data_IF_692863553078
#
_entry.id   IF_692863553078
#
_cell.length_a   1.000
_cell.length_b   1.000
_cell.length_c   1.000
_cell.angle_alpha   90.00
_cell.angle_beta   90.00
_cell.angle_gamma   90.00
#
_symmetry.space_group_name_H-M   'P 1'
#
loop_
_entity.id
_entity.type
_entity.pdbx_description
1 polymer ?
#
# COMPACT_ATOMS: atom_id res chain seq x y z
N UNK A 1 34.54 7.97 98.59
CA UNK A 1 35.19 6.55 98.25
C UNK A 1 34.67 6.34 96.50
N UNK A 2 35.24 6.73 95.61
CA UNK A 2 36.28 6.72 94.90
C UNK A 2 35.42 5.96 93.75
N UNK A 3 35.40 6.09 92.32
CA UNK A 3 35.70 5.77 90.82
C UNK A 3 34.11 5.32 90.43
N UNK A 4 34.35 5.99 89.07
CA UNK A 4 34.48 6.04 87.43
C UNK A 4 34.06 5.67 86.61
N UNK A 5 34.11 6.91 85.60
CA UNK A 5 33.78 6.77 83.97
C UNK A 5 31.90 6.34 83.39
N UNK A 6 32.11 7.61 82.68
CA UNK A 6 31.51 7.26 80.97
C UNK A 6 30.52 7.31 80.73
N UNK A 7 29.79 8.31 80.03
CA UNK A 7 29.11 8.96 79.07
C UNK A 7 28.42 7.96 77.72
N UNK A 8 27.52 7.58 77.54
CA UNK A 8 27.43 7.30 76.24
C UNK A 8 25.92 7.87 75.66
N UNK A 9 25.86 9.07 75.11
CA UNK A 9 24.46 9.53 74.05
C UNK A 9 23.72 8.67 73.08
N UNK A 10 22.86 8.40 73.54
CA UNK A 10 22.04 8.19 72.23
C UNK A 10 20.57 9.04 72.28
N UNK A 11 20.45 10.07 71.24
CA UNK A 11 19.43 11.04 70.87
C UNK A 11 18.96 10.01 69.46
N UNK A 12 17.87 9.75 69.83
CA UNK A 12 16.78 8.95 68.52
C UNK A 12 16.85 10.22 67.40
N UNK A 13 17.67 9.97 66.58
CA UNK A 13 16.48 10.51 65.15
C UNK A 13 16.02 9.89 64.33
N UNK A 14 14.49 9.93 64.70
CA UNK A 14 13.92 9.85 63.56
C UNK A 14 14.13 9.71 62.17
N UNK A 15 15.06 9.30 61.60
CA UNK A 15 14.62 9.44 60.38
C UNK A 15 13.59 8.93 59.24
N UNK A 16 12.71 9.79 59.63
CA UNK A 16 11.36 9.89 58.70
C UNK A 16 12.18 9.75 57.17
N UNK A 17 12.13 8.72 55.81
CA UNK A 17 12.45 8.22 54.91
C UNK A 17 11.40 8.76 54.36
N UNK A 18 11.37 10.24 53.71
CA UNK A 18 11.15 10.41 52.44
C UNK A 18 10.86 9.43 51.43
N UNK A 19 9.96 8.71 51.17
CA UNK A 19 9.70 8.09 50.01
C UNK A 19 9.56 8.85 49.00
N UNK A 20 9.74 9.49 48.38
CA UNK A 20 9.42 10.30 47.34
C UNK A 20 9.46 9.45 46.07
N UNK A 21 8.10 9.36 45.41
CA UNK A 21 7.61 8.43 44.69
C UNK A 21 8.40 9.66 43.00
N UNK A 22 9.11 9.09 43.08
CA UNK A 22 9.78 9.43 41.27
C UNK A 22 8.93 8.93 40.36
N UNK A 23 7.63 9.42 40.35
CA UNK A 23 6.93 9.27 39.40
C UNK A 23 7.69 9.81 37.96
N UNK A 24 8.35 8.16 37.59
CA UNK A 24 9.03 8.88 35.93
C UNK A 24 7.49 9.28 34.94
N UNK A 25 7.78 10.76 34.97
CA UNK A 25 7.52 10.99 33.91
C UNK A 25 7.95 10.44 32.63
N UNK A 26 7.48 9.52 32.06
CA UNK A 26 7.78 9.22 30.59
C UNK A 26 7.93 10.26 29.40
N UNK A 27 9.09 10.30 28.98
CA UNK A 27 9.35 11.66 28.48
C UNK A 27 8.73 10.99 27.17
N UNK A 28 7.68 12.03 27.08
CA UNK A 28 6.24 12.16 25.76
C UNK A 28 7.37 12.35 24.79
N UNK A 29 7.49 11.17 23.66
CA UNK A 29 7.69 11.33 22.22
C UNK A 29 6.45 12.03 20.87
N UNK A 30 6.80 12.68 20.04
CA UNK A 30 6.36 13.19 19.47
C UNK A 30 5.38 11.95 18.45
N UNK A 31 4.48 12.47 17.79
CA UNK A 31 3.39 11.76 16.86
C UNK A 31 4.31 11.42 15.98
N UNK A 32 4.00 9.87 15.67
CA UNK A 32 5.03 9.08 14.55
C UNK A 32 3.38 9.27 13.32
N UNK A 33 4.35 9.73 12.20
CA UNK A 33 3.03 9.86 10.97
C UNK A 33 3.93 9.15 9.98
N UNK A 34 2.93 8.60 9.19
CA UNK A 34 3.58 7.44 7.68
C UNK A 34 2.40 7.98 7.01
N UNK A 35 2.97 8.24 5.87
CA UNK A 35 2.63 8.34 4.62
C UNK A 35 1.93 6.71 3.62
N UNK A 36 1.07 6.76 3.04
CA UNK A 36 1.35 5.44 2.42
C UNK A 36 0.32 5.84 0.96
N UNK A 37 1.06 5.73 0.30
CA UNK A 37 0.90 6.43 -1.35
C UNK A 37 0.49 5.64 -2.61
N UNK A 38 0.02 5.29 -3.32
CA UNK A 38 0.01 4.84 -4.49
C UNK A 38 -1.41 3.94 -5.36
N UNK A 39 -1.19 3.32 -5.95
CA UNK A 39 -2.83 3.17 -7.04
C UNK A 39 -3.52 2.33 -6.16
N UNK A 40 -4.47 1.93 -6.57
CA UNK A 40 -5.47 0.92 -6.34
C UNK A 40 -4.91 -0.55 -5.67
N UNK A 41 -3.66 -0.76 -5.72
CA UNK A 41 -3.31 -2.17 -4.88
C UNK A 41 -2.82 -1.57 -3.43
N UNK A 42 -2.63 0.18 -3.50
CA UNK A 42 -2.86 0.68 -2.06
C UNK A 42 -4.21 1.02 -1.48
N UNK A 43 -4.93 1.22 -2.75
CA UNK A 43 -6.40 1.75 -2.17
C UNK A 43 -6.67 0.39 -1.13
N UNK A 44 -6.51 -0.55 -2.00
CA UNK A 44 -6.88 -2.10 -1.13
C UNK A 44 -8.36 -2.45 -1.79
N UNK A 45 -8.13 -3.94 -2.43
CA UNK A 45 -9.20 -4.24 -3.13
C UNK A 45 -9.93 -6.05 -1.87
N UNK A 46 -9.03 -6.20 -0.84
CA UNK A 46 -9.55 -7.13 0.08
C UNK A 46 -11.03 -6.53 0.90
N UNK A 47 -11.99 -7.94 0.48
CA UNK A 47 -13.23 -7.31 0.69
C UNK A 47 -12.97 -8.22 2.99
N UNK A 48 -13.46 -7.66 3.52
CA UNK A 48 -13.55 -7.91 5.20
C UNK A 48 -14.12 -9.02 5.07
N UNK A 49 -15.14 -9.85 4.21
CA UNK A 49 -15.56 -11.49 4.15
C UNK A 49 -14.79 -12.58 3.50
N UNK A 50 -13.28 -11.60 3.24
CA UNK A 50 -12.37 -12.66 2.99
C UNK A 50 -11.32 -12.86 3.93
N UNK A 51 -11.76 -12.70 5.30
CA UNK A 51 -10.55 -12.71 6.35
C UNK A 51 -10.32 -14.20 7.04
N UNK A 52 -12.10 -15.08 7.14
CA UNK A 52 -11.24 -16.25 7.37
C UNK A 52 -10.58 -17.29 6.74
N UNK A 53 -10.06 -17.09 5.26
CA UNK A 53 -9.74 -17.62 4.49
C UNK A 53 -7.73 -17.29 5.03
N UNK A 54 -7.71 -16.09 5.46
CA UNK A 54 -6.12 -16.00 6.13
C UNK A 54 -6.17 -17.23 7.56
N UNK A 55 -6.92 -17.68 7.74
CA UNK A 55 -6.88 -18.38 9.22
C UNK A 55 -7.01 -20.53 8.61
N UNK A 56 -7.03 -20.43 7.23
CA UNK A 56 -6.87 -21.47 6.80
C UNK A 56 -5.19 -22.20 6.89
N UNK A 57 -4.23 -21.30 6.82
CA UNK A 57 -2.91 -21.47 6.66
C UNK A 57 -2.17 -21.00 8.69
N UNK A 58 -1.79 -21.20 9.16
CA UNK A 58 -1.01 -21.93 10.01
C UNK A 58 0.04 -20.78 10.60
N UNK A 59 0.79 -20.10 9.08
CA UNK A 59 1.60 -18.93 9.38
C UNK A 59 1.47 -17.84 9.31
N UNK A 60 -0.31 -17.73 9.28
CA UNK A 60 -0.85 -16.28 8.66
C UNK A 60 -1.91 -16.20 9.81
N UNK A 61 -2.46 -17.11 10.69
CA UNK A 61 -3.14 -17.76 11.55
C UNK A 61 -2.97 -15.97 12.69
N UNK A 62 -1.80 -16.06 13.36
CA UNK A 62 -1.33 -14.98 14.36
C UNK A 62 -1.81 -13.60 13.67
N UNK A 63 -1.65 -13.38 12.73
CA UNK A 63 -1.97 -12.21 11.75
C UNK A 63 -3.44 -11.96 11.59
N UNK A 64 -4.02 -12.76 11.80
CA UNK A 64 -5.43 -12.85 11.68
C UNK A 64 -6.34 -12.86 12.89
N UNK A 65 -5.39 -13.16 14.16
CA UNK A 65 -5.74 -12.85 15.24
C UNK A 65 -5.53 -11.63 15.62
N UNK A 66 -4.35 -10.50 15.42
CA UNK A 66 -4.44 -9.04 15.34
C UNK A 66 -5.66 -8.75 14.95
N UNK A 67 -5.59 -9.03 13.45
CA UNK A 67 -6.90 -8.57 12.77
C UNK A 67 -8.15 -8.54 13.66
N UNK A 68 -8.86 -9.22 14.37
CA UNK A 68 -10.08 -9.61 14.70
C UNK A 68 -9.61 -9.11 16.54
N UNK A 69 -10.95 -7.99 16.80
CA UNK A 69 -11.37 -7.79 18.44
C UNK A 69 -11.87 -8.84 19.46
N UNK A 70 -11.95 -8.89 20.33
CA UNK A 70 -12.85 -9.80 20.77
C UNK A 70 -14.13 -10.36 20.50
N UNK A 71 -14.78 -9.79 19.97
CA UNK A 71 -16.02 -9.71 19.08
C UNK A 71 -15.77 -10.35 17.79
N UNK A 72 -14.95 -10.82 17.37
CA UNK A 72 -14.53 -11.71 15.77
C UNK A 72 -14.68 -10.54 15.03
N UNK A 73 -14.62 -9.35 15.35
CA UNK A 73 -14.92 -8.08 14.40
C UNK A 73 -13.68 -7.60 13.82
N UNK A 74 -13.24 -6.78 12.73
CA UNK A 74 -12.39 -6.14 12.73
C UNK A 74 -11.53 -5.19 13.79
N UNK A 75 -10.45 -5.11 14.16
CA UNK A 75 -9.96 -4.54 15.43
C UNK A 75 -9.95 -2.93 14.95
N UNK A 76 -10.21 -2.08 15.88
CA UNK A 76 -10.30 -0.73 15.99
C UNK A 76 -9.15 -0.65 16.91
N UNK A 77 -7.73 -0.04 15.92
CA UNK A 77 -6.41 0.92 16.57
C UNK A 77 -6.47 1.75 17.80
N UNK A 78 -6.39 1.34 18.64
CA UNK A 78 -5.94 2.11 19.63
C UNK A 78 -5.21 3.41 19.97
N UNK A 79 -3.76 3.17 19.43
CA UNK A 79 -2.94 4.11 19.21
C UNK A 79 -2.48 4.93 17.76
N UNK A 80 -3.26 4.52 16.68
CA UNK A 80 -3.39 4.54 15.11
C UNK A 80 -4.48 5.32 15.08
N UNK A 81 -4.33 6.48 14.16
CA UNK A 81 -5.15 7.21 13.34
C UNK A 81 -5.06 7.62 12.09
N UNK A 82 -6.33 7.31 10.70
CA UNK A 82 -5.71 7.63 9.50
C UNK A 82 -6.98 8.57 9.12
N UNK A 83 -5.81 9.89 7.92
CA UNK A 83 -6.64 10.09 7.12
C UNK A 83 -6.10 9.67 5.69
N UNK A 84 -7.11 9.70 5.21
CA UNK A 84 -7.66 9.09 3.72
C UNK A 84 -8.03 9.93 3.03
N UNK A 85 -7.19 9.85 1.68
CA UNK A 85 -7.60 11.17 0.23
C UNK A 85 -7.96 9.97 -0.84
N UNK A 86 -9.39 10.08 -1.24
CA UNK A 86 -9.77 9.43 -2.59
C UNK A 86 -11.39 9.52 -3.09
N UNK A 87 -11.29 9.13 -3.54
CA UNK A 87 -12.46 8.82 -4.65
C UNK A 87 -13.44 8.30 -5.59
N UNK A 88 -13.92 8.48 -6.24
CA UNK A 88 -14.65 8.09 -7.68
C UNK A 88 -14.81 9.15 -8.76
N UNK A 89 -13.90 9.32 -9.50
CA UNK A 89 -13.37 9.80 -10.88
C UNK A 89 -13.54 11.50 -9.98
N UNK A 90 -13.51 12.41 -10.63
CA UNK A 90 -13.27 13.54 -9.71
C UNK A 90 -13.68 14.37 -8.63
N UNK A 91 -14.50 13.25 -7.98
CA UNK A 91 -15.02 13.06 -6.37
C UNK A 91 -14.41 12.57 -5.27
N UNK A 92 -13.12 13.27 -5.22
CA UNK A 92 -12.25 13.31 -4.09
C UNK A 92 -12.27 13.77 -2.60
N UNK A 93 -11.71 13.00 -1.80
CA UNK A 93 -12.60 13.67 -0.75
C UNK A 93 -11.93 12.78 0.66
N UNK A 94 -11.64 13.49 1.78
CA UNK A 94 -10.76 12.98 2.88
C UNK A 94 -12.04 12.61 3.74
N UNK A 95 -11.47 10.82 4.33
CA UNK A 95 -12.27 10.50 5.34
C UNK A 95 -11.28 10.00 6.38
N UNK A 96 -11.74 10.08 7.55
CA UNK A 96 -10.69 10.49 8.55
C UNK A 96 -11.40 9.72 9.85
N UNK A 97 -10.18 8.76 11.03
CA UNK A 97 -10.60 8.41 12.11
C UNK A 97 -9.89 7.16 12.63
N UNK A 98 -10.08 6.71 13.82
CA UNK A 98 -9.37 5.40 14.39
C UNK A 98 -9.18 4.53 13.19
N UNK A 99 -7.85 3.88 12.77
CA UNK A 99 -7.71 3.00 11.86
C UNK A 99 -8.45 1.66 12.62
N UNK A 100 -9.44 1.19 11.68
CA UNK A 100 -10.19 0.25 11.35
C UNK A 100 -10.29 -0.54 10.07
N UNK A 101 -10.74 -1.79 9.66
CA UNK A 101 -11.07 -1.93 8.57
C UNK A 101 -11.89 -1.36 7.94
N UNK A 102 -11.98 -1.11 6.37
CA UNK A 102 -13.25 -0.18 5.93
C UNK A 102 -12.22 0.69 5.31
N UNK A 103 -11.15 1.19 5.40
CA UNK A 103 -10.19 2.11 4.99
C UNK A 103 -9.82 1.63 3.82
N UNK A 104 -9.79 0.70 2.67
CA UNK A 104 -9.25 0.31 1.89
C UNK A 104 -10.22 0.90 0.91
N UNK A 105 -10.47 0.03 -0.92
CA UNK A 105 -10.91 0.80 -1.73
C UNK A 105 -12.47 1.39 -1.61
N UNK A 106 -13.03 2.76 -1.33
CA UNK A 106 -14.58 3.25 -0.87
C UNK A 106 -14.62 4.47 -2.25
N UNK A 107 -16.08 4.29 -2.39
CA UNK A 107 -16.52 5.53 -3.40
C UNK A 107 -16.92 6.62 -2.75
N UNK A 108 -17.76 6.57 -1.91
CA UNK A 108 -17.70 8.14 -0.68
C UNK A 108 -16.38 7.50 0.41
N UNK A 109 -15.44 9.13 0.63
CA UNK A 109 -14.40 8.91 1.44
C UNK A 109 -15.02 8.47 2.58
N UNK A 110 -16.16 9.63 3.30
CA UNK A 110 -16.75 9.17 4.31
C UNK A 110 -17.96 8.01 5.28
N UNK A 111 -17.51 6.74 3.98
CA UNK A 111 -18.25 5.32 5.08
C UNK A 111 -17.21 4.67 4.52
N UNK A 112 -17.09 3.59 5.38
CA UNK A 112 -16.53 2.55 5.09
C UNK A 112 -16.67 1.86 4.13
N UNK A 113 -15.90 1.20 2.97
CA UNK A 113 -15.57 0.72 1.96
C UNK A 113 -15.95 -0.72 1.92
N UNK A 114 -15.95 -1.85 3.58
CA UNK A 114 -15.88 -2.94 3.38
C UNK A 114 -15.12 -3.42 2.99
N UNK A 115 -13.68 -2.64 3.06
CA UNK A 115 -12.70 -3.58 2.50
C UNK A 115 -11.20 -2.94 3.24
N UNK A 116 -10.19 -3.53 3.46
CA UNK A 116 -8.62 -3.57 3.48
C UNK A 116 -7.89 -2.82 2.48
N UNK A 117 -7.04 -2.11 2.59
CA UNK A 117 -5.01 -2.49 1.49
C UNK A 117 -3.94 -2.70 2.65
N UNK A 118 -3.00 -2.56 2.59
CA UNK A 118 -2.10 -2.96 3.37
C UNK A 118 -2.06 -1.87 4.83
N UNK A 119 -2.71 -0.55 4.71
CA UNK A 119 -3.02 0.09 5.46
C UNK A 119 -3.41 -0.18 6.84
N UNK A 120 -4.36 -1.05 6.53
CA UNK A 120 -4.92 -2.00 7.94
C UNK A 120 -3.53 -2.67 8.84
N UNK A 121 -3.15 -3.66 8.32
CA UNK A 121 -1.92 -4.62 8.94
C UNK A 121 -0.55 -3.81 9.45
N UNK A 122 -0.50 -2.65 8.23
CA UNK A 122 0.69 -1.78 9.18
C UNK A 122 0.15 -0.73 10.02
N UNK A 123 -1.18 -0.32 10.13
CA UNK A 123 -1.26 0.25 11.08
C UNK A 123 -1.28 -0.77 12.75
N UNK A 124 -1.94 -1.85 12.33
CA UNK A 124 -1.69 -3.01 13.82
C UNK A 124 -0.41 -3.13 14.00
N UNK A 125 0.56 -3.08 13.34
CA UNK A 125 2.01 -3.63 13.49
C UNK A 125 2.71 -2.09 14.21
N UNK A 126 2.31 -0.74 13.63
CA UNK A 126 2.67 0.41 14.62
C UNK A 126 2.03 0.48 15.87
N UNK A 127 0.90 0.13 15.68
CA UNK A 127 0.25 -0.23 16.75
C UNK A 127 1.10 -0.36 18.03
N UNK A 128 1.50 -1.34 17.80
CA UNK A 128 2.13 -2.78 18.43
C UNK A 128 3.61 -1.99 19.26
N UNK A 129 4.30 -1.20 18.22
CA UNK A 129 5.74 -1.08 17.94
C UNK A 129 6.10 0.31 18.86
N UNK A 130 4.67 1.58 18.56
CA UNK A 130 5.26 2.72 19.43
C UNK A 130 3.87 2.79 20.74
N UNK A 131 4.37 3.70 21.38
CA UNK A 131 4.02 3.51 23.10
C UNK A 131 3.21 5.35 22.69
N UNK A 132 3.88 6.30 22.06
CA UNK A 132 3.15 6.91 20.96
C UNK A 132 2.01 7.46 20.04
N UNK A 133 1.02 7.86 20.02
CA UNK A 133 0.40 8.16 18.97
C UNK A 133 0.79 7.84 17.85
N UNK A 134 0.35 7.07 16.85
CA UNK A 134 0.13 7.49 15.15
C UNK A 134 -0.74 7.54 14.18
N UNK A 135 -0.13 8.33 13.42
CA UNK A 135 -0.99 8.74 12.33
C UNK A 135 -0.87 8.69 11.30
N UNK A 136 -1.27 7.74 10.27
CA UNK A 136 -1.32 7.21 8.73
C UNK A 136 -2.25 8.30 8.09
N UNK A 137 -0.93 8.92 6.87
CA UNK A 137 -1.78 9.77 5.91
C UNK A 137 -1.79 9.46 4.75
N UNK A 138 -2.95 8.54 4.27
CA UNK A 138 -2.88 7.56 3.31
C UNK A 138 -3.77 8.75 1.59
N UNK A 139 -2.99 8.21 0.56
CA UNK A 139 -3.71 8.92 -1.08
C UNK A 139 -3.10 7.96 -1.93
N UNK A 140 -4.47 6.79 -2.28
CA UNK A 140 -4.87 6.46 -2.98
C UNK A 140 -5.82 6.36 -4.11
N UNK A 141 -5.64 6.22 -5.48
CA UNK A 141 -6.47 6.30 -6.53
C UNK A 141 -6.52 5.27 -7.51
N UNK A 142 -7.59 4.50 -7.81
CA UNK A 142 -7.33 3.44 -9.00
C UNK A 142 -6.79 3.90 -9.93
N UNK A 143 -5.95 3.40 -10.99
CA UNK A 143 -5.72 3.53 -12.41
C UNK A 143 -4.72 4.70 -12.33
N UNK A 144 -3.77 5.33 -11.32
CA UNK A 144 -2.76 6.11 -11.67
C UNK A 144 -1.18 5.64 -12.05
N UNK A 145 -0.29 6.36 -12.58
CA UNK A 145 1.03 5.63 -13.12
C UNK A 145 1.82 6.73 -12.38
N UNK A 146 3.08 6.28 -12.40
CA UNK A 146 4.14 6.60 -11.98
C UNK A 146 4.53 7.69 -12.97
N UNK A 147 4.47 7.19 -14.37
CA UNK A 147 4.82 8.16 -15.47
C UNK A 147 4.27 9.09 -16.14
N UNK A 148 2.84 9.59 -15.39
CA UNK A 148 2.64 10.70 -15.80
C UNK A 148 1.89 11.21 -14.56
N UNK A 149 0.70 10.38 -13.71
CA UNK A 149 0.06 10.45 -13.12
C UNK A 149 0.68 11.40 -11.03
N UNK A 150 1.71 10.37 -11.07
CA UNK A 150 2.42 10.60 -9.84
C UNK A 150 3.73 11.35 -10.23
N UNK A 151 3.91 11.47 -11.26
CA UNK A 151 5.10 12.04 -11.94
C UNK A 151 5.99 13.63 -11.27
N UNK A 152 6.64 13.48 -10.70
CA UNK A 152 7.55 14.45 -10.03
C UNK A 152 7.85 15.55 -10.35
N UNK A 153 7.91 16.76 -9.77
CA UNK A 153 8.23 17.67 -10.59
C UNK A 153 9.60 17.70 -11.53
N UNK A 154 10.53 17.43 -10.48
CA UNK A 154 12.45 17.08 -10.67
C UNK A 154 12.17 16.27 -11.99
N UNK A 155 11.41 15.57 -12.59
CA UNK A 155 11.33 14.93 -13.05
C UNK A 155 11.03 15.21 -14.68
N UNK A 156 10.48 16.56 -14.88
CA UNK A 156 10.29 16.93 -15.91
C UNK A 156 8.83 16.41 -15.86
N UNK A 157 8.31 17.38 -17.65
CA UNK A 157 7.36 16.93 -17.78
C UNK A 157 7.07 15.82 -18.68
N UNK A 158 6.29 15.16 -18.77
CA UNK A 158 5.66 13.69 -19.58
C UNK A 158 5.89 13.96 -21.19
N UNK A 159 7.07 12.99 -21.88
CA UNK A 159 7.60 13.16 -22.70
C UNK A 159 7.31 11.99 -23.81
N UNK A 160 6.76 12.48 -25.10
CA UNK A 160 5.87 11.16 -26.13
C UNK A 160 6.86 11.19 -26.65
N UNK A 161 7.58 9.70 -26.72
CA UNK A 161 8.48 8.79 -27.95
C UNK A 161 7.77 8.81 -28.84
N UNK A 162 8.98 8.98 -30.11
CA UNK A 162 8.54 9.16 -31.61
C UNK A 162 7.42 8.50 -31.76
N UNK A 163 7.70 7.03 -31.46
CA UNK A 163 6.40 6.28 -32.12
C UNK A 163 4.98 6.24 -31.57
N UNK A 164 4.77 7.17 -30.72
CA UNK A 164 3.32 7.33 -30.07
C UNK A 164 3.50 8.66 -30.91
N UNK A 165 4.16 9.33 -30.94
CA UNK A 165 3.89 10.58 -32.25
C UNK A 165 3.32 10.12 -33.49
N UNK A 166 4.25 9.12 -33.94
CA UNK A 166 4.43 8.79 -35.45
C UNK A 166 2.77 8.08 -35.50
N UNK A 167 1.91 7.25 -34.43
CA UNK A 167 1.01 6.55 -34.22
C UNK A 167 -0.10 7.34 -34.15
N UNK A 168 -0.10 8.69 -33.30
CA UNK A 168 -1.37 9.75 -33.31
C UNK A 168 -1.34 10.51 -34.42
N UNK A 169 -0.37 10.62 -35.34
CA UNK A 169 -0.25 11.28 -36.82
C UNK A 169 -1.02 10.17 -37.51
N UNK A 170 -0.71 9.17 -37.77
CA UNK A 170 -1.25 8.01 -38.48
C UNK A 170 -2.94 7.99 -38.42
N UNK A 171 -3.74 8.12 -37.27
CA UNK A 171 -4.64 8.28 -36.32
C UNK A 171 -5.31 9.20 -36.77
N UNK A 172 -4.79 10.08 -37.33
CA UNK A 172 -5.40 12.02 -37.88
C UNK A 172 -5.42 12.72 -36.69
N UNK A 173 -4.75 12.07 -35.34
CA UNK A 173 -4.97 12.87 -34.11
C UNK A 173 -4.48 14.34 -34.49
N UNK A 174 -4.74 15.09 -32.90
CA UNK A 174 -4.32 16.49 -33.10
C UNK A 174 -3.03 16.49 -32.43
N UNK A 175 -1.66 16.35 -32.70
CA UNK A 175 -0.58 16.23 -31.38
C UNK A 175 -0.65 17.59 -30.58
N UNK A 176 -0.57 18.79 -31.26
CA UNK A 176 -1.15 19.56 -29.55
C UNK A 176 -1.54 19.64 -28.79
N UNK A 177 -3.23 19.01 -29.04
CA UNK A 177 -4.20 18.99 -28.16
C UNK A 177 -3.46 18.17 -27.17
N UNK A 178 -3.24 17.16 -27.89
CA UNK A 178 -2.79 15.70 -26.73
C UNK A 178 -1.54 16.43 -26.20
N UNK A 179 -0.34 16.48 -26.47
CA UNK A 179 0.75 17.04 -25.74
C UNK A 179 0.20 18.07 -24.38
N UNK A 180 -1.04 19.04 -24.98
CA UNK A 180 -1.46 19.82 -24.11
C UNK A 180 -2.39 19.39 -22.38
N UNK A 181 -3.04 18.03 -22.93
CA UNK A 181 -3.59 17.26 -21.87
C UNK A 181 -2.64 16.53 -21.31
N UNK A 182 -1.79 16.30 -21.91
CA UNK A 182 -0.76 15.30 -21.39
C UNK A 182 -0.08 15.78 -19.92
N UNK A 183 0.45 17.48 -20.39
CA UNK A 183 0.96 18.30 -19.86
C UNK A 183 0.19 18.65 -18.61
N UNK A 184 -1.29 18.68 -18.66
CA UNK A 184 -1.90 19.23 -17.37
C UNK A 184 -2.33 17.69 -16.46
N UNK A 185 -2.66 16.64 -16.95
CA UNK A 185 -2.23 15.93 -16.15
C UNK A 185 -1.55 15.20 -15.40
N UNK A 186 0.03 15.94 -15.94
CA UNK A 186 1.48 15.24 -15.43
C UNK A 186 1.43 15.89 -13.90
N UNK A 187 1.66 14.97 -13.30
CA UNK A 187 1.88 15.26 -11.98
C UNK A 187 0.67 15.51 -11.02
N UNK A 188 -0.22 15.66 -11.60
CA UNK A 188 -1.66 16.33 -11.05
C UNK A 188 -2.02 14.98 -9.31
N UNK A 189 -1.83 13.81 -9.32
CA UNK A 189 -2.04 13.03 -8.28
C UNK A 189 -0.44 12.85 -7.46
N UNK A 190 0.52 13.73 -7.56
CA UNK A 190 1.61 13.74 -7.05
C UNK A 190 0.85 15.10 -6.70
N UNK A 191 0.28 16.41 -6.36
CA UNK A 191 0.85 17.79 -5.69
C UNK A 191 -0.75 17.48 -5.52
N UNK A 192 -2.02 16.39 -5.63
CA UNK A 192 -2.94 16.19 -4.65
C UNK A 192 -2.33 15.12 -3.32
N UNK A 193 -1.53 14.69 -3.39
CA UNK A 193 -0.80 13.80 -2.30
C UNK A 193 0.15 14.53 -1.78
N UNK A 194 1.04 15.26 -1.94
CA UNK A 194 1.85 16.74 -1.36
C UNK A 194 0.62 17.58 -0.40
N UNK A 195 -0.18 18.21 -0.89
CA UNK A 195 -1.30 18.87 -0.50
C UNK A 195 -2.21 18.66 0.26
N UNK A 196 -2.28 17.07 -0.26
CA UNK A 196 -3.11 16.41 1.03
C UNK A 196 -2.43 16.43 2.21
N UNK A 197 -1.11 16.01 2.46
CA UNK A 197 -0.24 15.51 3.16
C UNK A 197 0.20 17.01 4.17
N UNK A 198 0.28 17.82 3.52
CA UNK A 198 0.38 19.33 4.38
C UNK A 198 -1.01 19.60 4.86
N UNK A 199 -1.85 19.48 4.49
CA UNK A 199 -3.22 19.99 4.89
C UNK A 199 -3.87 19.00 6.58
N UNK A 200 -3.35 17.80 6.20
CA UNK A 200 -3.64 16.98 7.18
C UNK A 200 -2.61 17.45 8.62
N UNK A 201 -1.48 17.67 8.44
CA UNK A 201 0.01 18.05 8.72
C UNK A 201 -0.42 19.70 9.46
N UNK A 202 -1.36 20.62 9.03
CA UNK A 202 -1.85 21.80 9.30
C UNK A 202 -2.67 21.80 10.35
N UNK A 203 -3.38 20.84 10.20
CA UNK A 203 -4.73 20.30 11.40
C UNK A 203 -4.52 19.17 11.65
N UNK A 204 -3.96 18.58 12.48
CA UNK A 204 -3.74 17.21 13.18
C UNK A 204 -4.82 16.50 14.28
N UNK A 205 -5.05 17.66 15.41
CA UNK A 205 -5.80 17.26 16.17
C UNK A 205 -7.25 17.14 15.76
N UNK A 206 -7.39 17.88 14.52
CA UNK A 206 -8.95 17.50 13.65
C UNK A 206 -8.73 15.91 13.69
N UNK A 207 -7.61 14.93 13.11
CA UNK A 207 -7.81 13.35 12.72
C UNK A 207 -7.06 12.81 13.85
N UNK A 208 -6.22 13.69 14.33
CA UNK A 208 -5.63 12.46 15.58
C UNK A 208 -5.78 13.52 17.18
N UNK A 209 -6.71 12.77 17.70
CA UNK A 209 -7.00 13.93 19.77
C UNK A 209 -6.28 13.57 20.13
N UNK A 210 -5.37 12.79 20.10
CA UNK A 210 -4.71 11.97 20.89
C UNK A 210 -2.93 12.88 20.88
N UNK A 211 -3.27 13.64 19.46
CA UNK A 211 -1.74 14.85 19.19
C UNK A 211 -1.51 16.31 20.42
N UNK A 212 -0.43 16.16 20.83
CA UNK A 212 -0.17 16.84 21.97
C UNK A 212 1.34 17.43 20.81
N UNK A 213 0.58 19.17 20.88
CA UNK A 213 1.28 20.17 19.84
C UNK A 213 2.31 20.27 20.19
N UNK A 214 2.75 20.26 21.73
CA UNK A 214 3.80 20.44 22.14
C UNK A 214 4.85 19.83 22.17
N UNK A 215 4.51 18.14 21.31
CA UNK A 215 5.34 17.41 21.18
C UNK A 215 6.05 17.13 19.91
N UNK A 216 5.01 17.63 18.88
CA UNK A 216 4.91 17.74 17.57
C UNK A 216 4.97 16.73 17.04
N UNK A 217 5.07 16.48 15.58
CA UNK A 217 5.27 15.09 14.72
C UNK A 217 6.51 14.85 14.15
N UNK A 218 6.32 13.89 13.68
CA UNK A 218 7.67 13.17 13.09
C UNK A 218 7.14 12.67 11.89
N UNK A 219 7.84 12.35 10.75
CA UNK A 219 7.51 12.22 9.70
C UNK A 219 8.55 11.11 9.33
N UNK A 220 8.17 9.82 9.82
CA UNK A 220 9.24 8.30 10.14
C UNK A 220 8.58 7.32 9.33
N UNK A 221 8.19 7.46 7.97
CA UNK A 221 8.36 6.74 6.44
C UNK A 221 7.32 7.05 5.43
N UNK A 222 7.49 6.65 4.80
CA UNK A 222 6.47 6.74 3.38
C UNK A 222 6.37 5.45 2.86
N UNK A 223 5.82 4.91 2.44
CA UNK A 223 5.23 3.40 1.91
C UNK A 223 4.33 4.13 0.45
N UNK A 224 5.48 3.53 -0.55
CA UNK A 224 4.75 3.76 -1.73
C UNK A 224 4.15 1.77 -2.47
N UNK A 225 3.07 2.19 -2.97
CA UNK A 225 2.37 0.59 -3.58
C UNK A 225 2.09 0.57 -5.24
N UNK A 226 2.86 0.97 -6.17
CA UNK A 226 1.92 1.45 -7.20
C UNK A 226 2.91 0.67 -8.65
N UNK A 227 2.48 0.14 -9.44
CA UNK A 227 3.34 -0.21 -10.53
C UNK A 227 2.41 -0.77 -11.72
N UNK A 228 0.98 -1.34 -11.67
CA UNK A 228 0.37 -2.01 -12.40
C UNK A 228 -0.29 -1.19 -13.75
N UNK A 229 0.14 0.26 -13.82
CA UNK A 229 -0.55 1.06 -14.99
C UNK A 229 0.70 1.06 -15.19
N UNK A 230 2.00 1.69 -15.09
CA UNK A 230 3.15 1.40 -15.65
C UNK A 230 3.54 0.06 -15.85
N UNK A 231 3.63 -0.86 -15.48
CA UNK A 231 3.81 -2.53 -16.56
C UNK A 231 3.13 -2.39 -17.64
N UNK A 232 1.77 -1.74 -17.44
CA UNK A 232 0.99 -1.94 -19.06
C UNK A 232 0.93 -0.91 -20.13
N UNK A 233 1.56 -0.09 -19.40
CA UNK A 233 1.66 1.05 -20.56
C UNK A 233 2.12 0.62 -21.17
N UNK A 234 2.09 -0.10 -22.15
CA UNK A 234 3.09 0.01 -23.50
C UNK A 234 3.62 0.96 -24.41
N UNK A 235 3.17 2.18 -24.32
CA UNK A 235 3.40 3.40 -24.97
C UNK A 235 4.67 3.97 -24.65
N UNK A 236 4.51 4.47 -22.99
CA UNK A 236 5.38 4.32 -22.62
C UNK A 236 6.96 3.58 -22.18
N UNK A 237 6.27 2.59 -22.51
CA UNK A 237 7.41 1.42 -22.03
C UNK A 237 7.38 0.51 -23.70
N UNK A 238 7.93 1.17 -24.79
CA UNK A 238 7.96 0.18 -25.92
C UNK A 238 8.52 -0.83 -26.19
N UNK A 239 9.84 -0.74 -25.16
CA UNK A 239 10.70 -2.03 -25.50
C UNK A 239 10.83 -2.80 -23.92
N UNK A 240 9.50 -3.23 -23.56
CA UNK A 240 9.40 -3.37 -22.04
C UNK A 240 9.92 -4.86 -21.53
N UNK A 241 10.01 -5.85 -23.06
CA UNK A 241 10.63 -7.02 -23.28
C UNK A 241 11.99 -7.25 -22.84
N UNK A 242 12.80 -6.00 -23.48
CA UNK A 242 14.11 -6.42 -23.05
C UNK A 242 14.33 -5.72 -21.82
N UNK A 243 15.73 -5.97 -21.41
CA UNK A 243 16.67 -5.77 -20.34
C UNK A 243 16.63 -4.28 -20.56
N UNK A 244 16.36 -3.58 -19.22
CA UNK A 244 15.89 -1.88 -18.89
C UNK A 244 14.98 -1.94 -19.39
N UNK A 245 14.07 -2.25 -19.91
CA UNK A 245 12.78 -1.95 -21.13
C UNK A 245 12.06 -0.99 -19.45
N UNK A 246 12.35 -1.06 -19.07
CA UNK A 246 11.40 -0.15 -17.39
C UNK A 246 12.41 1.08 -17.13
N UNK A 247 13.96 1.24 -17.86
CA UNK A 247 14.80 1.98 -17.14
C UNK A 247 14.00 3.32 -16.64
N UNK A 248 12.95 4.01 -17.42
CA UNK A 248 12.52 5.69 -17.00
C UNK A 248 11.45 5.54 -15.93
N UNK A 249 11.09 4.28 -15.16
CA UNK A 249 10.62 4.00 -14.47
C UNK A 249 11.50 4.33 -13.12
N UNK A 250 12.59 4.06 -13.03
CA UNK A 250 12.93 3.58 -11.88
C UNK A 250 14.06 4.97 -11.80
N UNK A 251 14.51 5.66 -13.00
CA UNK A 251 14.79 7.18 -13.24
C UNK A 251 13.47 8.14 -12.24
N UNK A 252 12.43 8.19 -12.65
CA UNK A 252 11.60 9.00 -12.09
C UNK A 252 11.15 8.46 -10.89
N UNK A 253 11.23 7.22 -10.61
CA UNK A 253 11.14 6.75 -9.13
C UNK A 253 11.97 7.25 -8.34
N UNK A 254 13.14 7.91 -8.38
CA UNK A 254 14.51 8.20 -8.08
C UNK A 254 13.97 9.46 -7.58
N UNK A 255 13.39 10.20 -8.86
CA UNK A 255 13.13 11.51 -8.52
C UNK A 255 11.76 12.00 -7.94
N UNK A 256 10.97 10.62 -7.66
CA UNK A 256 9.99 11.10 -7.01
C UNK A 256 10.48 10.97 -5.08
N UNK A 257 10.84 10.34 -4.95
CA UNK A 257 11.76 10.07 -3.30
C UNK A 257 12.04 11.24 -3.07
N UNK A 258 13.01 11.64 -3.41
CA UNK A 258 13.82 13.20 -4.03
C UNK A 258 13.33 14.40 -3.51
N UNK A 259 11.64 14.51 -4.74
CA UNK A 259 11.17 15.72 -4.32
C UNK A 259 10.07 15.45 -3.65
N UNK A 260 9.58 14.29 -2.90
CA UNK A 260 8.53 13.91 -1.71
C UNK A 260 9.11 14.53 -0.25
N UNK A 261 10.18 13.90 -0.58
CA UNK A 261 10.93 13.94 1.15
C UNK A 261 11.68 15.81 0.85
N UNK A 262 11.66 16.41 -0.10
CA UNK A 262 11.76 17.94 -0.56
C UNK A 262 10.73 19.08 0.20
N UNK A 263 9.67 18.46 -0.94
CA UNK A 263 8.12 19.22 -0.43
C UNK A 263 7.28 18.81 1.15
N UNK A 264 7.82 17.76 1.64
CA UNK A 264 7.60 17.47 2.68
C UNK A 264 8.82 17.96 3.69
N UNK A 265 9.92 18.28 3.69
CA UNK A 265 11.21 18.77 4.14
C UNK A 265 11.52 17.87 5.52
N UNK A 266 11.86 16.38 4.86
CA UNK A 266 12.15 15.09 4.96
C UNK A 266 13.19 14.88 4.83
N UNK A 267 14.58 14.87 4.74
CA UNK A 267 15.54 14.45 3.87
C UNK A 267 15.64 13.57 4.14
N UNK A 268 15.68 12.91 5.86
CA UNK A 268 15.90 11.50 5.49
C UNK A 268 14.96 10.56 6.11
N UNK A 269 13.78 10.91 5.66
CA UNK A 269 12.29 9.90 5.65
C UNK A 269 12.49 8.77 5.13
N UNK A 270 12.05 7.68 5.66
CA UNK A 270 12.70 6.31 5.60
C UNK A 270 11.46 6.00 4.37
N UNK A 271 11.80 5.25 3.47
CA UNK A 271 11.19 4.98 2.15
C UNK A 271 10.92 3.65 1.54
N UNK A 272 9.72 3.26 1.79
CA UNK A 272 9.62 1.54 1.43
C UNK A 272 8.67 1.41 0.23
N UNK A 273 9.47 0.76 -1.15
CA UNK A 273 9.19 0.54 -1.94
C UNK A 273 8.50 -0.89 -2.32
N UNK A 274 7.44 -1.05 -2.22
CA UNK A 274 6.19 -2.02 -2.67
C UNK A 274 6.33 -2.58 -4.30
N UNK A 275 7.49 -3.54 -4.49
CA UNK A 275 7.89 -4.49 -5.81
C UNK A 275 6.70 -5.20 -6.18
N UNK A 276 5.60 -5.03 -7.73
CA UNK A 276 4.64 -5.77 -8.02
C UNK A 276 4.98 -7.00 -7.98
N UNK A 277 3.85 -7.69 -7.06
CA UNK A 277 4.04 -9.21 -6.44
C UNK A 277 3.03 -9.99 -7.62
N UNK A 278 1.92 -9.44 -8.47
CA UNK A 278 0.89 -9.98 -8.90
C UNK A 278 1.53 -11.10 -9.62
N UNK A 279 0.74 -12.19 -9.62
CA UNK A 279 1.30 -13.82 -10.73
C UNK A 279 2.08 -14.02 -10.02
N UNK A 280 2.68 -13.78 -8.58
CA UNK A 280 3.18 -14.49 -7.13
C UNK A 280 4.98 -14.87 -8.43
N UNK A 281 5.79 -15.42 -7.73
CA UNK A 281 6.98 -15.61 -7.85
C UNK A 281 7.52 -15.86 -9.21
N UNK A 282 6.81 -16.43 -9.80
CA UNK A 282 6.94 -16.88 -11.27
C UNK A 282 6.35 -15.67 -12.18
N UNK A 283 7.40 -14.87 -12.52
CA UNK A 283 6.69 -14.24 -13.61
C UNK A 283 7.36 -13.99 -14.75
N UNK A 284 6.26 -13.82 -15.99
CA UNK A 284 6.87 -13.69 -17.35
C UNK A 284 8.13 -12.34 -17.36
N UNK A 285 8.54 -12.81 -18.57
CA UNK A 285 10.29 -11.90 -18.49
C UNK A 285 9.66 -10.02 -18.63
N UNK A 286 8.23 -9.84 -18.97
CA UNK A 286 8.13 -8.21 -18.79
C UNK A 286 7.75 -8.14 -17.58
N UNK A 287 7.59 -8.71 -16.83
CA UNK A 287 7.27 -8.86 -15.07
C UNK A 287 8.31 -8.73 -14.09
N UNK A 288 9.08 -9.62 -14.89
CA UNK A 288 10.08 -9.63 -14.09
C UNK A 288 11.22 -8.37 -14.45
N UNK A 289 11.34 -8.03 -15.60
CA UNK A 289 12.36 -6.68 -15.64
C UNK A 289 11.77 -5.72 -15.04
N UNK A 290 10.48 -5.72 -14.92
CA UNK A 290 9.89 -4.07 -14.31
C UNK A 290 9.86 -4.35 -12.56
N UNK A 291 9.74 -5.07 -12.25
CA UNK A 291 10.08 -5.83 -10.74
C UNK A 291 11.43 -5.70 -10.37
N UNK A 292 12.52 -5.12 -11.59
CA UNK A 292 13.83 -5.15 -11.50
C UNK A 292 13.99 -3.51 -11.35
N UNK A 293 12.84 -3.11 -12.55
CA UNK A 293 13.16 -1.74 -12.45
C UNK A 293 12.58 -0.86 -11.08
N UNK A 294 11.57 -1.45 -10.52
CA UNK A 294 10.74 -0.81 -9.46
C UNK A 294 12.31 -0.70 -7.89
N UNK A 295 12.44 -2.27 -8.00
CA UNK A 295 13.44 -2.12 -7.08
C UNK A 295 15.04 -1.34 -7.22
N UNK A 296 15.46 -0.78 -8.36
CA UNK A 296 16.61 -0.35 -8.38
C UNK A 296 16.78 0.74 -7.89
N UNK A 297 16.12 1.28 -7.86
CA UNK A 297 16.35 2.86 -7.13
C UNK A 297 16.51 2.99 -5.01
N UNK A 298 16.09 1.71 -5.06
CA UNK A 298 16.87 1.52 -3.28
C UNK A 298 18.32 0.56 -3.46
N UNK A 299 19.01 0.65 -4.61
CA UNK A 299 20.49 0.02 -4.42
C UNK A 299 21.07 1.53 -4.38
N UNK A 300 20.46 2.58 -4.95
CA UNK A 300 21.51 3.76 -5.52
C UNK A 300 22.14 4.04 -3.99
N UNK A 301 23.45 4.58 -4.07
CA UNK A 301 24.61 4.65 -3.15
C UNK A 301 23.67 6.07 -1.76
N UNK A 302 23.06 7.15 -2.41
CA UNK A 302 22.59 7.98 -1.74
C UNK A 302 21.08 7.43 -0.82
N UNK A 303 20.83 6.39 -0.99
CA UNK A 303 19.52 5.87 -0.52
C UNK A 303 19.52 4.17 0.24
N UNK A 304 21.09 3.99 0.37
CA UNK A 304 21.26 3.11 1.14
C UNK A 304 20.47 2.79 2.81
N UNK A 305 20.30 2.15 3.17
CA UNK A 305 19.85 2.35 4.86
C UNK A 305 18.77 3.36 4.78
N UNK A 306 18.33 4.10 3.94
CA UNK A 306 17.33 4.45 3.77
C UNK A 306 15.82 4.52 2.95
N UNK A 307 16.46 3.66 1.94
CA UNK A 307 15.31 3.35 0.90
C UNK A 307 15.21 1.73 1.07
N UNK A 308 14.42 0.94 1.14
CA UNK A 308 14.24 -0.49 1.27
C UNK A 308 13.16 -0.52 0.04
N UNK A 309 13.04 -1.95 -0.69
CA UNK A 309 12.27 -2.49 -1.64
C UNK A 309 11.67 -3.75 -1.11
N UNK A 310 10.53 -3.65 -0.34
CA UNK A 310 9.84 -4.75 -0.13
C UNK A 310 9.29 -6.03 -1.47
N UNK A 311 9.96 -7.14 -1.61
CA UNK A 311 8.95 -7.75 -2.37
C UNK A 311 7.47 -8.31 -2.09
N UNK A 312 6.91 -8.38 -3.04
CA UNK A 312 5.24 -8.38 -2.78
C UNK A 312 4.93 -9.72 -3.33
N UNK A 313 5.55 -10.41 -4.18
CA UNK A 313 5.30 -11.91 -4.82
C UNK A 313 5.37 -12.82 -4.02
N UNK A 314 6.04 -13.15 -3.14
CA UNK A 314 5.96 -14.53 -2.19
C UNK A 314 4.36 -14.73 -1.30
N UNK A 315 3.34 -13.45 -1.30
CA UNK A 315 2.32 -13.13 -0.46
C UNK A 315 1.22 -13.78 -1.79
N UNK A 316 1.47 -13.60 -2.92
CA UNK A 316 0.48 -14.07 -4.15
C UNK A 316 0.04 -15.43 -3.71
N UNK A 317 -1.63 -15.20 -3.20
CA UNK A 317 -2.25 -16.66 -2.64
C UNK A 317 -2.20 -17.55 -4.54
N UNK A 318 -1.60 -18.29 -4.84
CA UNK A 318 -1.30 -19.38 -5.79
C UNK A 318 -2.46 -20.24 -6.03
N UNK A 319 -2.95 -20.24 -4.62
CA UNK A 319 -4.45 -21.46 -5.26
C UNK A 319 -5.50 -20.60 -5.65
N UNK A 320 -5.42 -19.71 -5.15
CA UNK A 320 -6.71 -18.68 -5.46
C UNK A 320 -6.15 -18.62 -7.28
N UNK A 321 -4.79 -17.90 -7.23
CA UNK A 321 -4.14 -16.87 -8.59
C UNK A 321 -4.56 -18.70 -9.80
N UNK A 322 -4.26 -19.61 -9.37
CA UNK A 322 -4.79 -21.20 -10.04
C UNK A 322 -6.11 -21.20 -11.03
N UNK A 323 -7.15 -20.82 -9.34
CA UNK A 323 -8.52 -20.54 -10.19
C UNK A 323 -9.25 -19.38 -10.85
N UNK A 324 -8.13 -17.97 -10.58
CA UNK A 324 -8.33 -16.80 -11.07
C UNK A 324 -8.10 -17.53 -13.21
N UNK A 325 -6.97 -18.35 -13.11
CA UNK A 325 -6.29 -18.31 -14.39
C UNK A 325 -7.79 -19.00 -14.89
N UNK A 326 -8.61 -19.84 -14.50
CA UNK A 326 -9.55 -20.89 -14.65
C UNK A 326 -10.86 -19.91 -14.94
N UNK A 327 -10.67 -18.77 -14.22
CA UNK A 327 -11.74 -17.67 -14.40
C UNK A 327 -11.74 -17.04 -15.58
N UNK A 328 -10.38 -16.91 -15.71
CA UNK A 328 -9.58 -16.05 -17.45
C UNK A 328 -10.34 -16.72 -18.67
N UNK A 329 -9.99 -18.26 -18.60
CA UNK A 329 -10.03 -18.93 -19.66
C UNK A 329 -11.79 -18.77 -19.61
N UNK A 330 -12.65 -19.25 -18.75
CA UNK A 330 -13.94 -18.85 -18.99
C UNK A 330 -14.45 -17.42 -19.57
N UNK A 331 -14.05 -16.52 -19.26
CA UNK A 331 -13.71 -14.66 -19.99
C UNK A 331 -13.21 -14.75 -21.46
N UNK A 332 -12.19 -15.59 -21.42
CA UNK A 332 -11.66 -15.98 -23.01
C UNK A 332 -12.95 -16.21 -24.01
N UNK A 333 -13.55 -17.36 -23.39
CA UNK A 333 -14.48 -18.71 -24.64
C UNK A 333 -15.91 -17.33 -24.84
N UNK A 334 -16.08 -16.58 -23.49
CA UNK A 334 -17.74 -15.49 -23.58
C UNK A 334 -16.91 -14.95 -24.83
N UNK A 335 -15.89 -14.51 -24.70
CA UNK A 335 -15.15 -13.43 -25.54
C UNK A 335 -15.27 -14.13 -27.27
N UNK A 336 -15.17 -15.19 -26.89
CA UNK A 336 -14.71 -15.93 -28.62
C UNK A 336 -16.01 -16.05 -29.17
N UNK A 337 -17.10 -16.81 -28.15
CA UNK A 337 -18.73 -16.90 -28.38
C UNK A 337 -19.15 -15.40 -28.99
N UNK A 338 -18.93 -14.11 -28.11
CA UNK A 338 -19.09 -12.91 -28.91
C UNK A 338 -18.79 -12.24 -30.25
N UNK A 339 -17.42 -12.64 -29.99
CA UNK A 339 -16.86 -12.40 -31.65
C UNK A 339 -16.89 -13.25 -32.42
N UNK A 340 -17.72 -14.00 -32.59
CA UNK A 340 -17.52 -15.41 -33.66
C UNK A 340 -16.36 -15.69 -34.24
N UNK A 341 -15.48 -15.80 -32.96
CA UNK A 341 -13.99 -16.72 -33.21
C UNK A 341 -14.63 -18.07 -33.66
N UNK A 342 -13.26 -17.95 -35.19
CA UNK A 342 -13.51 -19.04 -35.86
C UNK A 342 -13.58 -20.44 -35.63
N UNK A 343 -12.48 -20.32 -34.72
CA UNK A 343 -11.94 -21.95 -34.39
C UNK A 343 -12.86 -22.30 -32.59
N UNK A 344 -13.87 -21.72 -32.88
CA UNK A 344 -14.77 -21.84 -31.71
C UNK A 344 -16.36 -21.69 -31.80
N UNK A 345 -16.95 -22.40 -30.86
CA UNK A 345 -18.01 -23.41 -30.87
C UNK A 345 -19.27 -21.78 -31.54
N UNK A 346 -19.44 -21.12 -31.59
CA UNK A 346 -20.13 -19.93 -32.30
C UNK A 346 -19.57 -19.23 -34.01
N UNK A 347 -18.61 -19.61 -34.37
CA UNK A 347 -17.96 -19.13 -35.64
C UNK A 347 -18.86 -18.98 -36.59
N UNK A 348 -19.61 -19.52 -36.57
CA UNK A 348 -20.56 -19.41 -37.84
C UNK A 348 -22.55 -18.15 -37.21
N UNK A 349 -22.13 -18.00 -35.91
CA UNK A 349 -23.19 -16.92 -35.21
C UNK A 349 -24.02 -17.33 -35.01
N UNK A 350 -24.89 -18.88 -35.64
CA UNK A 350 -26.15 -19.45 -35.06
C UNK A 350 -26.30 -19.61 -33.62
N UNK A 351 -25.50 -19.20 -32.61
CA UNK A 351 -25.73 -19.57 -31.17
C UNK A 351 -26.76 -18.29 -30.61
N UNK A 352 -28.04 -18.35 -29.71
CA UNK A 352 -28.60 -17.31 -29.18
C UNK A 352 -27.99 -17.04 -27.95
N UNK A 353 -28.40 -16.09 -27.55
CA UNK A 353 -27.41 -15.20 -25.99
C UNK A 353 -28.29 -16.57 -24.94
N UNK A 354 -28.77 -17.01 -25.25
CA UNK A 354 -29.27 -18.54 -24.21
C UNK A 354 -28.63 -19.93 -24.04
N UNK A 355 -27.75 -20.14 -25.11
CA UNK A 355 -27.56 -21.04 -26.02
C UNK A 355 -25.97 -20.83 -25.66
N UNK A 356 -25.45 -19.40 -25.57
CA UNK A 356 -24.29 -19.13 -25.45
C UNK A 356 -23.77 -18.99 -23.65
N UNK A 357 -25.01 -18.30 -23.11
CA UNK A 357 -25.11 -18.60 -21.33
C UNK A 357 -24.91 -20.17 -21.13
N UNK A 358 -25.68 -21.38 -21.64
CA UNK A 358 -25.51 -22.40 -21.84
C UNK A 358 -24.51 -23.17 -21.83
N UNK A 359 -23.89 -22.95 -22.50
CA UNK A 359 -22.57 -23.32 -23.26
C UNK A 359 -21.43 -23.05 -22.28
N UNK A 360 -21.32 -21.56 -22.07
CA UNK A 360 -20.40 -21.12 -20.72
C UNK A 360 -20.48 -21.66 -19.53
N UNK A 361 -22.18 -21.98 -19.13
CA UNK A 361 -22.23 -22.94 -17.97
C UNK A 361 -21.72 -23.65 -17.84
N UNK A 362 -21.49 -24.67 -19.13
CA UNK A 362 -21.16 -26.19 -19.12
C UNK A 362 -19.30 -26.16 -18.84
N UNK A 363 -19.22 -25.17 -19.47
CA UNK A 363 -17.54 -25.00 -19.63
C UNK A 363 -16.75 -24.27 -18.77
N UNK A 364 -17.93 -23.79 -17.56
CA UNK A 364 -17.17 -23.06 -16.20
C UNK A 364 -17.62 -24.64 -15.44
N UNK A 365 -18.48 -25.39 -15.50
CA UNK A 365 -18.67 -26.50 -14.48
C UNK A 365 -17.51 -27.53 -14.74
N UNK A 366 -17.27 -27.47 -16.16
CA UNK A 366 -16.02 -28.84 -16.15
C UNK A 366 -14.35 -28.19 -16.02
N UNK A 367 -14.58 -26.81 -15.93
CA UNK A 367 -13.25 -26.24 -15.69
C UNK A 367 -12.78 -26.21 -14.03
N UNK A 368 -13.98 -25.55 -13.56
CA UNK A 368 -13.89 -25.04 -12.05
C UNK A 368 -14.15 -25.85 -11.18
N UNK A 369 -14.26 -26.51 -10.01
CA UNK A 369 -15.15 -27.32 -9.32
C UNK A 369 -15.50 -27.08 -8.26
N UNK A 370 -16.70 -27.52 -7.83
CA UNK A 370 -17.13 -27.48 -6.72
C UNK A 370 -16.39 -26.97 -5.31
N UNK A 371 -15.17 -27.18 -5.16
CA UNK A 371 -14.58 -27.26 -4.11
C UNK A 371 -13.73 -25.47 -4.31
N UNK A 372 -13.33 -25.54 -5.69
CA UNK A 372 -12.51 -24.44 -5.68
C UNK A 372 -13.56 -23.18 -5.96
N UNK A 373 -14.89 -23.35 -6.60
CA UNK A 373 -15.79 -22.20 -6.27
C UNK A 373 -16.12 -21.96 -4.91
N UNK A 374 -15.94 -22.69 -3.90
CA UNK A 374 -16.17 -22.65 -2.40
C UNK A 374 -14.54 -21.60 -1.59
N UNK A 375 -13.67 -22.45 -2.31
CA UNK A 375 -12.47 -21.78 -1.82
C UNK A 375 -12.30 -20.22 -2.26
N UNK A 376 -12.68 -20.24 -3.80
CA UNK A 376 -12.59 -18.86 -4.52
C UNK A 376 -13.64 -17.83 -3.44
N UNK A 377 -14.52 -18.05 -2.68
CA UNK A 377 -16.10 -17.31 -2.48
C UNK A 377 -15.51 -16.49 -1.27
N UNK A 378 -14.12 -17.47 -0.46
CA UNK A 378 -13.77 -17.23 1.29
C UNK A 378 -12.83 -16.86 0.77
N UNK A 379 -11.78 -16.67 -0.16
CA UNK A 379 -10.07 -16.19 0.04
C UNK A 379 -10.43 -15.19 -1.28
N UNK A 380 -10.80 -15.10 -2.14
CA UNK A 380 -11.09 -13.65 -3.27
C UNK A 380 -11.98 -13.02 -3.75
N UNK A 381 -11.95 -11.20 -4.04
CA UNK A 381 -12.92 -10.47 -4.03
C UNK A 381 -12.39 -9.41 -4.92
N UNK A 382 -11.59 -9.79 -5.73
CA UNK A 382 -11.15 -9.13 -6.92
C UNK A 382 -10.69 -10.01 -8.04
N UNK A 383 -10.17 -9.29 -9.28
CA UNK A 383 -9.41 -9.39 -9.86
C UNK A 383 -7.93 -9.65 -9.74
N UNK A 384 -7.17 -10.32 -10.57
CA UNK A 384 -5.86 -10.93 -10.50
C UNK A 384 -4.61 -9.67 -10.24
N UNK A 385 -4.97 -8.39 -10.94
CA UNK A 385 -4.15 -7.54 -10.66
C UNK A 385 -4.41 -6.51 -9.36
N UNK A 386 -5.26 -6.78 -8.65
CA UNK A 386 -5.68 -6.33 -7.81
C UNK A 386 -5.40 -7.61 -6.59
N UNK A 387 -4.27 -8.41 -6.49
CA UNK A 387 -3.96 -9.29 -6.00
C UNK A 387 -5.33 -10.46 -4.99
N UNK A 388 -5.61 -10.49 -6.51
CA UNK A 388 -7.70 -11.40 -6.23
C UNK A 388 -8.12 -11.08 -4.96
N UNK A 389 -7.89 -9.58 -4.43
CA UNK A 389 -8.68 -9.25 -3.68
C UNK A 389 -8.67 -9.89 -2.20
N UNK A 390 -7.25 -10.41 -1.91
CA UNK A 390 -7.15 -11.81 -1.10
C UNK A 390 -6.73 -11.03 0.28
N UNK A 391 -7.46 -10.55 1.26
CA UNK A 391 -7.47 -10.29 2.85
C UNK A 391 -5.83 -10.59 2.97
N UNK A 392 -5.57 -12.73 2.86
CA UNK A 392 -4.68 -12.71 3.14
C UNK A 392 -2.99 -12.19 2.64
N UNK A 393 -3.06 -11.91 1.57
CA UNK A 393 -2.22 -11.30 0.61
C UNK A 393 -1.69 -9.50 1.16
N UNK A 394 -3.32 -9.18 1.27
CA UNK A 394 -2.87 -7.84 1.54
C UNK A 394 -2.40 -7.82 3.31
N UNK A 395 -2.92 -8.61 4.22
CA UNK A 395 -2.40 -8.50 5.35
C UNK A 395 -1.15 -8.91 5.39
N UNK A 396 -0.43 -9.82 4.68
CA UNK A 396 0.94 -9.67 4.41
C UNK A 396 1.73 -9.11 4.04
N UNK A 397 1.20 -7.96 3.12
CA UNK A 397 2.08 -6.79 2.20
C UNK A 397 1.52 -5.92 3.50
N UNK A 398 1.10 -4.96 4.10
CA UNK A 398 0.52 -4.53 4.82
C UNK A 398 2.10 -4.49 6.09
N UNK A 399 2.19 -5.59 6.91
CA UNK A 399 3.14 -6.18 7.83
C UNK A 399 4.62 -5.89 7.23
N UNK A 400 4.75 -6.68 6.03
CA UNK A 400 6.12 -6.76 5.40
C UNK A 400 6.47 -5.31 5.22
N UNK A 401 5.50 -4.25 5.12
CA UNK A 401 5.77 -2.84 5.01
C UNK A 401 5.83 -2.29 5.87
N UNK A 402 5.38 -2.98 7.23
CA UNK A 402 5.78 -2.04 8.63
C UNK A 402 6.86 -2.46 9.35
N UNK A 403 7.14 -3.83 8.96
CA UNK A 403 8.25 -4.63 9.98
C UNK A 403 9.79 -4.14 8.44
N UNK A 404 9.47 -4.09 7.46
CA UNK A 404 10.81 -2.78 6.47
C UNK A 404 10.97 -1.23 7.13
N UNK A 405 10.18 -0.86 7.17
CA UNK A 405 9.80 0.63 8.05
C UNK A 405 10.78 0.91 9.65
N UNK A 406 10.04 -0.25 10.56
CA UNK A 406 10.45 -0.22 11.64
C UNK A 406 12.41 -0.60 11.44
N UNK A 407 12.69 -1.64 10.44
CA UNK A 407 14.10 -1.63 10.54
C UNK A 407 15.24 -0.54 9.78
N UNK A 408 13.96 0.33 9.42
CA UNK A 408 15.05 1.99 8.35
C UNK A 408 15.30 2.57 9.63
N UNK A 409 13.62 2.52 10.27
CA UNK A 409 13.77 4.03 11.38
C UNK A 409 15.21 3.13 12.63
N UNK A 410 15.14 2.03 12.94
CA UNK A 410 16.22 1.14 14.00
C UNK A 410 17.33 1.55 13.55
N UNK A 411 17.93 1.82 12.25
CA UNK A 411 19.09 1.83 11.67
C UNK A 411 19.00 3.29 11.78
N UNK A 412 18.69 4.21 11.53
CA UNK A 412 19.12 5.94 11.52
C UNK A 412 18.69 6.01 12.65
N UNK A 413 18.44 5.74 13.68
CA UNK A 413 18.26 5.93 15.25
C UNK A 413 19.77 5.21 15.61
N UNK A 414 20.32 4.18 15.25
CA UNK A 414 21.59 3.46 15.50
C UNK A 414 22.59 4.17 15.12
N UNK A 415 22.46 5.20 13.71
CA UNK A 415 23.99 5.77 12.84
C UNK A 415 23.78 7.71 14.42
N UNK A 416 22.48 7.88 14.26
CA UNK A 416 22.47 9.06 14.93
C UNK A 416 22.88 8.77 16.95
N UNK A 417 23.09 7.59 17.30
CA UNK A 417 23.52 7.72 18.45
C UNK A 417 25.04 7.33 18.10
N UNK A 418 25.73 7.19 17.25
CA UNK A 418 26.96 6.92 16.98
C UNK A 418 27.81 7.82 16.90
#
# INVERSE_FOLDING_TARGET
MLFVRILLCQLALMAVSSWTLQIACAEAKPLKVFILAGQSNMEGHARVETFDYIGDDPVTLPLLKKMRGADGKPVVCEGVWISYFTGSGDKNGEGFGPLTAGYGSRRNPQEDGGKIGPEFTFGIAMDAAFEEPVLLIKTAWGGKSLNTDFRPPSAGPYVFNEKQLSDFRKQGKDIESIQKAKAEETGHYYRLMVDHVKHVLSDIPRVCPKYDEKQGYELSGFVWMQGWNDLVDTGTYPNRSEPNGYAAYSEVMAHFIRDVRKDLNAPQMPFVIGVLGVDGEKPNLQTANFRAAMAAPAMLPEFRGNVAAVQTAPFWAEELGAIAQKYDQVRQMNYFLNSKHKDHANADGSMTEEQKRAYLKQFEEKLISPAEVTLWKRGASNAGYHYLGCAKTFAQIGNAFAEENLKLLNEQNRELSR
#
